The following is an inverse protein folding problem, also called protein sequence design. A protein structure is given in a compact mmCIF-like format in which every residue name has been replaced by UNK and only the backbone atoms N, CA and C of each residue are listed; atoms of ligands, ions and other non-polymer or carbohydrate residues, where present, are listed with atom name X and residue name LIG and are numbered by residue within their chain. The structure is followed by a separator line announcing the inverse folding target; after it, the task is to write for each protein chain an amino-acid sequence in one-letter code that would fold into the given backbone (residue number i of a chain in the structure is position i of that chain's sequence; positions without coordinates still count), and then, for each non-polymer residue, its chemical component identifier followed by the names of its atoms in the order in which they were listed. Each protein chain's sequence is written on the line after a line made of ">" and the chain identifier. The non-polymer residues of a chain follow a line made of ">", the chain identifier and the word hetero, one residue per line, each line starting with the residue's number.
data_IF_518870994854
#
_entry.id   IF_518870994854
#
_cell.length_a   1.000
_cell.length_b   1.000
_cell.length_c   1.000
_cell.angle_alpha   90.00
_cell.angle_beta   90.00
_cell.angle_gamma   90.00
#
_symmetry.space_group_name_H-M   'P 1'
#
loop_
_entity.id
_entity.type
_entity.pdbx_description
1 polymer ?
#
# COMPACT_ATOMS: atom_id res chain seq x y z
N UNK A 1 8.56 4.78 7.23
CA UNK A 1 7.48 5.54 7.03
C UNK A 1 6.37 4.55 6.75
N UNK A 2 4.86 4.68 7.73
CA UNK A 2 3.98 3.65 7.85
C UNK A 2 2.64 4.68 7.50
N UNK A 3 1.39 4.01 7.72
CA UNK A 3 0.05 4.39 7.28
C UNK A 3 -0.17 4.54 6.17
N UNK A 4 -0.32 5.27 5.14
CA UNK A 4 -1.11 5.48 3.84
C UNK A 4 0.37 5.42 2.76
N UNK A 5 0.45 4.16 2.16
CA UNK A 5 1.98 4.10 1.21
C UNK A 5 0.60 3.50 0.38
N UNK A 6 0.61 4.02 -1.07
CA UNK A 6 0.45 3.98 -2.40
C UNK A 6 1.83 3.44 -3.60
N UNK A 7 1.35 2.77 -4.30
CA UNK A 7 2.69 2.04 -5.41
C UNK A 7 3.42 3.58 -6.00
N UNK A 8 2.29 4.23 -6.50
CA UNK A 8 2.63 5.53 -7.08
C UNK A 8 3.34 6.65 -6.36
N UNK A 9 2.88 7.00 -4.95
CA UNK A 9 3.59 7.47 -3.89
C UNK A 9 5.22 6.90 -3.77
N UNK A 10 5.05 5.58 -3.44
CA UNK A 10 6.67 5.07 -3.84
C UNK A 10 7.23 5.31 -5.02
N UNK A 11 6.94 5.18 -6.32
CA UNK A 11 7.55 5.46 -7.57
C UNK A 11 8.11 6.71 -7.58
N UNK A 12 7.01 7.35 -7.31
CA UNK A 12 6.70 9.22 -7.74
C UNK A 12 7.60 9.80 -7.10
N UNK A 13 8.00 9.90 -5.55
CA UNK A 13 8.62 10.23 -4.49
C UNK A 13 9.27 9.63 -3.50
N UNK A 14 9.41 8.25 -2.60
CA UNK A 14 9.85 8.10 -1.56
C UNK A 14 11.03 7.61 -2.33
N UNK A 15 10.57 6.83 -3.15
CA UNK A 15 12.44 5.58 -4.00
C UNK A 15 13.24 7.21 -4.60
N UNK A 16 12.85 7.86 -5.37
CA UNK A 16 13.54 9.02 -5.76
C UNK A 16 14.60 9.38 -4.71
N UNK A 17 13.67 9.89 -4.04
CA UNK A 17 14.75 10.10 -2.34
C UNK A 17 15.59 8.99 -1.81
N UNK A 18 15.09 8.12 -1.63
CA UNK A 18 15.83 7.16 -1.25
C UNK A 18 17.10 7.00 -1.35
N UNK A 19 16.82 6.74 -3.00
CA UNK A 19 18.24 6.86 -4.24
C UNK A 19 19.28 8.06 -3.61
N UNK A 20 18.43 9.21 -3.82
CA UNK A 20 19.14 10.15 -3.41
C UNK A 20 20.02 10.13 -2.24
N UNK A 21 19.53 9.54 -1.29
CA UNK A 21 20.34 9.62 -0.17
C UNK A 21 21.25 8.47 -0.04
N UNK A 22 21.39 7.35 -0.83
CA UNK A 22 22.16 6.22 -1.09
C UNK A 22 23.28 6.81 -2.15
N UNK A 23 23.29 7.78 -3.06
CA UNK A 23 24.22 8.39 -3.56
C UNK A 23 24.79 8.85 -2.89
N UNK A 24 24.40 9.83 -1.97
CA UNK A 24 24.89 11.49 -0.84
C UNK A 24 25.87 10.43 0.15
N UNK A 25 25.18 9.06 0.20
CA UNK A 25 26.36 8.74 1.36
C UNK A 25 26.80 7.53 0.92
N UNK A 26 27.27 6.93 -0.70
CA UNK A 26 28.29 6.25 -1.35
C UNK A 26 27.73 4.92 -0.97
N UNK A 27 26.16 4.46 -0.87
CA UNK A 27 25.77 3.45 -0.95
C UNK A 27 25.01 3.01 -2.01
N UNK A 28 24.75 1.74 -2.03
CA UNK A 28 23.90 1.06 -2.67
C UNK A 28 22.58 0.59 -2.41
N UNK A 29 21.72 0.17 -3.18
CA UNK A 29 20.38 -0.70 -2.77
C UNK A 29 20.58 -1.64 -2.23
N UNK A 30 21.42 -2.40 -2.27
CA UNK A 30 21.77 -4.07 -1.89
C UNK A 30 22.44 -3.81 -0.12
N UNK A 31 22.42 -2.59 0.03
CA UNK A 31 22.95 -2.02 1.71
C UNK A 31 21.67 -1.55 2.05
N UNK A 32 20.39 -1.75 1.50
CA UNK A 32 19.10 -1.55 2.58
C UNK A 32 18.28 -2.07 2.35
N UNK A 33 17.13 -2.80 2.96
CA UNK A 33 15.92 -3.35 2.65
C UNK A 33 14.68 -2.47 2.65
N UNK A 34 14.23 -3.28 1.43
CA UNK A 34 12.74 -2.02 1.94
C UNK A 34 11.57 -3.12 1.81
N UNK A 35 10.72 -3.03 3.31
CA UNK A 35 10.09 -3.68 3.16
C UNK A 35 8.30 -2.91 3.39
N UNK A 36 7.72 -3.63 2.38
CA UNK A 36 6.44 -2.71 1.84
C UNK A 36 4.98 -3.68 2.23
N UNK A 37 4.25 -2.85 2.60
CA UNK A 37 3.07 -3.09 3.00
C UNK A 37 1.99 -2.47 2.61
N UNK A 38 1.75 -1.19 1.92
CA UNK A 38 0.91 -0.28 1.22
C UNK A 38 -0.45 -0.62 1.10
N UNK A 39 -1.31 0.05 0.69
CA UNK A 39 -2.69 -0.09 0.68
C UNK A 39 -2.65 -1.24 -0.44
N UNK A 40 -2.52 -2.64 -0.28
CA UNK A 40 -2.32 -3.67 -0.86
C UNK A 40 -4.33 -4.48 -0.36
N UNK A 41 -4.87 -4.78 -1.28
CA UNK A 41 -6.16 -5.25 -1.32
C UNK A 41 -6.39 -6.54 -1.51
N UNK A 42 -6.78 -7.93 -1.07
CA UNK A 42 -6.15 -8.94 -1.53
C UNK A 42 -7.94 -9.91 -1.54
N UNK A 43 -8.32 -9.85 -2.13
CA UNK A 43 -9.92 -10.77 -1.77
C UNK A 43 -10.15 -12.45 -2.86
N UNK A 44 -10.85 -13.12 -3.03
CA UNK A 44 -10.34 -14.27 -3.27
C UNK A 44 -11.62 -13.65 -4.97
N UNK A 45 -12.31 -12.31 -4.87
CA UNK A 45 -13.39 -12.14 -6.03
C UNK A 45 -13.24 -10.54 -5.69
N UNK A 46 -13.83 -9.96 -6.89
CA UNK A 46 -14.22 -8.17 -7.05
C UNK A 46 -15.25 -7.75 -5.34
N UNK A 47 -15.66 -8.95 -5.38
CA UNK A 47 -16.91 -8.59 -4.29
C UNK A 47 -16.76 -8.44 -3.10
N UNK A 48 -15.63 -9.11 -2.73
CA UNK A 48 -15.05 -9.37 -1.41
C UNK A 48 -13.59 -8.30 -1.03
N UNK A 49 -13.15 -7.79 -2.18
CA UNK A 49 -12.02 -6.46 -2.62
C UNK A 49 -12.65 -5.56 -2.25
N UNK A 50 -14.12 -5.38 -3.16
CA UNK A 50 -15.08 -3.84 -2.60
C UNK A 50 -15.25 -3.60 -1.04
N UNK A 51 -15.88 -4.88 -0.39
CA UNK A 51 -16.46 -4.83 0.78
C UNK A 51 -14.69 -4.86 1.73
N UNK A 52 -13.63 -5.20 1.51
CA UNK A 52 -12.34 -4.72 2.06
C UNK A 52 -11.90 -3.60 1.94
N UNK A 53 -12.17 -2.84 0.78
CA UNK A 53 -11.96 -1.72 0.95
C UNK A 53 -13.14 -0.70 1.47
N UNK A 54 -14.07 -1.13 1.57
CA UNK A 54 -15.34 -0.23 2.37
C UNK A 54 -14.69 -0.08 3.65
N UNK A 55 -13.90 -0.98 3.61
CA UNK A 55 -14.08 -1.42 5.53
C UNK A 55 -12.59 -0.89 5.91
N UNK A 56 -11.61 -0.27 5.19
CA UNK A 56 -10.94 0.66 4.97
C UNK A 56 -10.90 2.44 5.57
N UNK A 57 -12.34 2.57 4.79
CA UNK A 57 -12.47 4.10 5.04
C UNK A 57 -12.06 4.83 6.61
N UNK A 58 -12.32 4.12 7.41
CA UNK A 58 -12.40 4.40 8.33
C UNK A 58 -10.42 4.87 8.92
N UNK A 59 -9.70 4.13 8.31
CA UNK A 59 -8.39 4.07 8.69
C UNK A 59 -7.78 4.89 7.84
N UNK A 60 -8.20 4.92 6.32
CA UNK A 60 -8.04 6.18 5.39
C UNK A 60 -8.53 7.75 6.09
N UNK A 61 -9.34 8.04 6.46
CA UNK A 61 -9.91 9.29 7.32
C UNK A 61 -8.76 9.61 8.17
N UNK A 62 -8.53 8.68 9.10
CA UNK A 62 -7.47 9.06 10.54
C UNK A 62 -6.21 9.40 9.63
N UNK A 63 -5.95 8.50 8.99
CA UNK A 63 -4.09 8.84 8.57
C UNK A 63 -4.42 10.02 7.46
N UNK A 64 -5.41 9.86 6.43
CA UNK A 64 -5.55 11.13 5.63
C UNK A 64 -5.80 12.34 6.51
N UNK A 65 -6.16 12.68 7.68
CA UNK A 65 -6.33 13.44 8.32
C UNK A 65 -4.86 14.34 8.95
N UNK A 66 -4.37 13.67 9.00
CA UNK A 66 -2.93 13.66 9.42
C UNK A 66 -1.87 14.05 8.37
N UNK A 67 -1.40 15.40 8.25
CA UNK A 67 -0.91 16.52 7.45
C UNK A 67 0.78 15.77 7.24
N UNK A 68 0.82 14.68 7.60
CA UNK A 68 1.99 14.44 7.09
C UNK A 68 2.35 13.22 5.93
N UNK A 69 0.81 13.02 6.32
CA UNK A 69 0.17 11.94 5.07
C UNK A 69 0.06 13.09 3.46
N UNK A 70 -0.33 14.14 3.98
CA UNK A 70 -0.99 15.20 2.75
C UNK A 70 -0.16 15.18 1.29
N UNK A 71 1.08 14.26 1.79
CA UNK A 71 2.09 14.62 0.41
C UNK A 71 1.38 13.13 -0.37
N UNK A 72 1.08 11.96 0.25
CA UNK A 72 0.69 10.97 -0.35
C UNK A 72 -0.85 11.28 -1.76
N UNK A 73 -1.80 12.08 -0.38
CA UNK A 73 -3.26 12.60 -1.03
C UNK A 73 -2.89 13.20 -2.56
N UNK A 74 -1.85 14.66 -2.29
CA UNK A 74 -1.41 15.07 -3.06
C UNK A 74 -0.75 14.88 -4.54
N UNK A 75 -0.06 13.63 -4.53
CA UNK A 75 -0.04 12.57 -5.23
C UNK A 75 -1.00 11.85 -6.05
N UNK A 76 -1.85 11.67 -5.76
CA UNK A 76 -3.38 11.63 -6.05
C UNK A 76 -4.03 12.49 -6.38
N UNK A 77 -3.65 13.71 -6.13
CA UNK A 77 -4.93 14.94 -6.72
C UNK A 77 -5.65 14.48 -5.44
N UNK A 78 -5.50 13.83 -4.06
CA UNK A 78 -6.75 14.30 -3.27
C UNK A 78 -6.49 15.36 -2.26
N UNK A 79 -5.87 16.10 -2.75
CA UNK A 79 -5.36 17.46 -1.57
C UNK A 79 -6.18 17.85 -0.74
N UNK A 80 -7.41 18.39 -1.14
CA UNK A 80 -9.16 18.94 -0.89
C UNK A 80 -9.01 17.91 0.15
N UNK A 81 -9.31 16.37 -0.07
CA UNK A 81 -9.68 15.36 0.64
C UNK A 81 -9.06 15.31 1.89
N UNK A 82 -7.37 15.47 1.53
CA UNK A 82 -7.06 15.79 3.32
C UNK A 82 -7.23 16.76 4.09
N UNK A 83 -7.21 18.31 3.37
CA UNK A 83 -8.09 19.54 3.93
C UNK A 83 -9.08 19.11 5.05
N UNK A 84 -10.34 18.87 3.72
CA UNK A 84 -11.37 18.63 4.74
C UNK A 84 -11.16 17.49 5.60
N UNK A 85 -10.50 16.36 5.77
CA UNK A 85 -10.72 15.49 6.94
C UNK A 85 -9.80 15.85 7.74
N UNK A 86 -8.72 16.71 7.67
CA UNK A 86 -7.83 17.23 8.98
C UNK A 86 -8.73 18.17 9.39
N UNK A 87 -9.67 19.22 8.98
CA UNK A 87 -10.83 20.30 9.38
C UNK A 87 -11.66 19.41 10.39
N UNK A 88 -12.44 18.87 9.68
CA UNK A 88 -12.96 17.31 10.63
C UNK A 88 -12.31 17.00 11.76
N UNK A 89 -11.43 16.47 11.68
CA UNK A 89 -10.38 16.01 13.04
C UNK A 89 -10.24 17.00 13.87
N UNK A 90 -10.09 18.25 13.79
CA UNK A 90 -10.00 19.10 14.60
C UNK A 90 -11.25 19.12 15.38
N UNK A 91 -12.29 19.38 15.29
CA UNK A 91 -13.57 19.04 15.43
C UNK A 91 -13.93 18.22 16.25
N UNK A 92 -13.53 16.97 16.12
CA UNK A 92 -14.10 15.15 16.66
C UNK A 92 -14.97 15.35 16.05
N UNK A 93 -15.14 15.59 14.75
CA UNK A 93 -16.03 15.06 13.56
C UNK A 93 -15.71 13.40 12.99
N UNK A 94 -15.65 12.42 13.89
CA UNK A 94 -15.20 11.18 13.65
C UNK A 94 -15.84 10.39 12.41
N UNK A 95 -16.77 10.62 12.76
CA UNK A 95 -17.84 9.77 11.72
C UNK A 95 -18.48 10.40 10.38
N UNK A 96 -18.59 11.85 10.59
CA UNK A 96 -18.11 12.53 9.31
C UNK A 96 -17.10 12.43 8.53
N UNK A 97 -16.07 11.92 9.06
CA UNK A 97 -14.83 12.00 8.86
C UNK A 97 -14.48 10.63 7.25
N UNK A 98 -15.21 9.95 8.22
CA UNK A 98 -15.16 8.14 7.79
C UNK A 98 -16.16 8.26 6.28
N UNK A 99 -17.34 8.97 6.75
CA UNK A 99 -18.31 9.18 5.83
C UNK A 99 -18.14 10.11 4.43
N UNK A 100 -17.02 10.92 4.68
CA UNK A 100 -16.61 12.07 3.82
C UNK A 100 -15.78 10.44 2.63
N UNK A 101 -14.92 9.65 2.95
CA UNK A 101 -13.87 8.99 1.70
C UNK A 101 -14.85 8.07 1.47
N UNK A 102 -15.03 8.24 -0.07
CA UNK A 102 -15.40 7.99 -1.55
C UNK A 102 -14.53 6.25 -1.82
N UNK A 103 -16.04 5.28 -2.37
CA UNK A 103 -15.06 4.12 -2.56
C UNK A 103 -13.97 4.59 -4.38
N UNK A 104 -14.39 5.35 -4.64
CA UNK A 104 -13.22 6.22 -6.03
C UNK A 104 -11.93 6.82 -5.30
N UNK A 105 -12.35 7.51 -3.82
CA UNK A 105 -11.26 7.95 -3.25
C UNK A 105 -10.47 6.65 -2.80
N UNK A 106 -11.07 5.58 -2.53
CA UNK A 106 -10.08 4.01 -2.04
C UNK A 106 -9.22 3.51 -3.02
N UNK A 107 -10.78 3.56 -4.03
CA UNK A 107 -9.61 2.93 -5.62
C UNK A 107 -8.64 3.55 -5.83
N UNK A 108 -8.62 5.31 -5.70
CA UNK A 108 -7.60 6.03 -6.13
C UNK A 108 -5.77 5.41 -5.35
N UNK A 109 -6.11 5.41 -3.93
CA UNK A 109 -5.20 5.18 -3.01
C UNK A 109 -5.09 3.69 -3.35
N UNK A 110 -5.69 2.69 -3.25
CA UNK A 110 -5.22 1.30 -3.05
C UNK A 110 -5.27 0.79 -3.88
N UNK A 111 -3.91 -0.75 -4.56
CA UNK A 111 -4.09 -1.38 -5.53
C UNK A 111 -4.94 -2.81 -4.99
N UNK A 112 -5.70 -3.85 -6.03
CA UNK A 112 -6.11 -4.57 -5.41
C UNK A 112 -5.67 -5.83 -6.35
N UNK A 113 -5.76 -7.07 -6.16
CA UNK A 113 -5.65 -8.24 -6.92
C UNK A 113 -6.24 -9.19 -6.28
N UNK A 114 -6.71 -10.07 -6.43
CA UNK A 114 -7.34 -11.76 -6.16
C UNK A 114 -5.69 -12.49 -5.31
N UNK A 115 -6.29 -13.15 -4.79
CA UNK A 115 -4.87 -14.48 -4.14
C UNK A 115 -4.62 -14.83 -5.12
N UNK A 116 -5.04 -15.29 -6.19
CA UNK A 116 -4.48 -16.24 -7.34
C UNK A 116 -3.60 -15.21 -8.13
N UNK A 117 -3.84 -14.05 -8.40
CA UNK A 117 -2.92 -13.09 -8.82
C UNK A 117 -1.79 -12.41 -8.05
N UNK A 118 -1.94 -12.40 -6.51
CA UNK A 118 -0.92 -11.80 -5.66
C UNK A 118 0.32 -12.01 -6.46
N UNK A 119 0.85 -13.27 -6.55
CA UNK A 119 2.07 -13.53 -7.19
C UNK A 119 3.00 -12.82 -8.18
N UNK A 120 2.21 -13.07 -9.39
CA UNK A 120 2.27 -11.83 -10.41
C UNK A 120 2.49 -10.38 -10.46
N UNK A 121 1.57 -10.51 -9.80
CA UNK A 121 1.40 -8.74 -8.88
C UNK A 121 2.41 -8.50 -7.96
N UNK A 122 2.82 -9.30 -7.24
CA UNK A 122 4.12 -9.04 -6.57
C UNK A 122 5.44 -8.46 -7.79
N UNK A 123 5.60 -9.80 -8.28
CA UNK A 123 6.81 -9.60 -8.89
C UNK A 123 6.93 -8.42 -9.78
N UNK A 124 5.31 -7.83 -10.20
CA UNK A 124 5.50 -6.85 -11.33
C UNK A 124 5.09 -5.15 -10.46
N UNK A 125 5.04 -5.24 -9.54
CA UNK A 125 4.70 -3.87 -8.81
C UNK A 125 5.68 -3.64 -7.49
N UNK A 126 5.94 -4.92 -7.42
CA UNK A 126 6.55 -5.10 -5.93
C UNK A 126 8.43 -5.72 -6.28
N UNK A 127 8.80 -5.18 -7.37
CA UNK A 127 10.00 -6.22 -7.53
C UNK A 127 10.95 -5.56 -6.64
N UNK A 128 10.98 -4.14 -6.15
CA UNK A 128 12.43 -3.51 -5.19
C UNK A 128 12.01 -3.73 -3.88
N UNK A 129 11.43 -4.50 -3.61
CA UNK A 129 11.02 -4.88 -2.01
C UNK A 129 11.63 -6.13 -1.89
N UNK A 130 12.30 -6.49 -0.55
CA UNK A 130 12.67 -7.86 0.20
C UNK A 130 11.70 -8.25 0.86
N UNK A 131 10.66 -7.44 1.35
CA UNK A 131 9.42 -8.02 1.76
C UNK A 131 8.10 -7.49 1.60
N UNK A 132 7.43 -8.11 1.44
CA UNK A 132 5.92 -7.82 1.15
C UNK A 132 4.83 -8.60 2.32
N UNK A 133 3.63 -7.99 2.85
CA UNK A 133 2.87 -8.66 3.82
C UNK A 133 1.54 -8.59 3.00
N UNK A 134 1.12 -10.10 3.60
CA UNK A 134 -0.18 -10.54 2.90
C UNK A 134 -1.42 -10.92 3.69
N UNK A 135 -2.19 -10.94 4.43
CA UNK A 135 -3.17 -11.75 5.09
C UNK A 135 -4.28 -12.63 3.94
N UNK A 136 -4.57 -13.39 4.92
CA UNK A 136 -5.78 -14.85 4.39
C UNK A 136 -6.64 -15.09 4.88
N UNK A 137 -7.46 -15.73 5.14
CA UNK A 137 -8.36 -16.53 6.13
C UNK A 137 -7.76 -17.92 6.53
N UNK A 138 -7.81 -18.23 7.76
CA UNK A 138 -6.88 -19.26 8.42
C UNK A 138 -7.43 -19.71 9.34
N UNK A 139 -9.14 -19.87 9.39
CA UNK A 139 -9.48 -20.58 10.70
C UNK A 139 -9.57 -22.24 10.29
N UNK A 140 -9.66 -22.60 9.08
CA UNK A 140 -10.31 -23.68 8.74
C UNK A 140 -8.20 -24.69 7.70
N UNK A 141 -8.67 -26.63 8.14
CA UNK A 141 -7.72 -26.98 7.21
C UNK A 141 -7.56 -26.50 6.03
N UNK A 142 -8.66 -26.41 5.61
CA UNK A 142 -8.38 -26.10 3.79
C UNK A 142 -7.88 -24.62 3.51
N UNK A 143 -8.13 -23.65 3.86
CA UNK A 143 -7.78 -22.34 4.45
C UNK A 143 -6.29 -22.39 4.70
N UNK A 144 -5.60 -23.18 5.95
CA UNK A 144 -4.31 -23.23 6.00
C UNK A 144 -3.63 -24.35 5.08
N UNK A 145 -3.83 -24.77 3.96
CA UNK A 145 -3.42 -25.63 3.11
C UNK A 145 -3.62 -24.66 1.76
N UNK A 146 -4.65 -23.79 1.83
CA UNK A 146 -4.46 -23.02 0.68
C UNK A 146 -3.10 -21.49 0.78
N UNK A 147 -3.22 -21.33 2.20
CA UNK A 147 -2.26 -20.14 2.60
C UNK A 147 -0.62 -20.44 2.30
N UNK A 148 -0.77 -22.03 2.76
CA UNK A 148 0.39 -22.14 2.64
C UNK A 148 1.11 -22.38 1.09
N UNK A 149 0.21 -23.08 0.74
CA UNK A 149 -0.04 -23.43 -0.91
C UNK A 149 0.72 -21.51 -2.07
N UNK A 150 -0.48 -20.27 -1.39
CA UNK A 150 -0.17 -19.26 -1.83
C UNK A 150 0.82 -18.67 -1.70
N UNK A 151 1.42 -18.81 0.03
CA UNK A 151 3.09 -18.65 0.45
C UNK A 151 4.06 -18.94 0.06
N UNK A 152 3.92 -20.35 -0.40
CA UNK A 152 5.27 -20.86 -1.43
C UNK A 152 4.86 -20.34 -2.76
N UNK A 153 4.23 -19.88 -3.17
CA UNK A 153 3.54 -19.25 -4.81
C UNK A 153 4.44 -17.91 -4.56
N UNK A 154 4.52 -17.41 -3.59
CA UNK A 154 5.16 -15.85 -3.26
C UNK A 154 6.17 -15.88 -2.89
N UNK A 155 6.69 -17.03 -1.80
CA UNK A 155 8.10 -16.89 -1.78
C UNK A 155 8.93 -17.22 -3.06
N UNK A 156 8.53 -17.67 -3.95
CA UNK A 156 8.55 -18.05 -5.21
C UNK A 156 9.30 -17.00 -6.08
N UNK A 157 8.48 -15.78 -5.98
CA UNK A 157 8.73 -14.48 -6.77
C UNK A 157 10.02 -14.09 -6.90
N UNK A 158 10.92 -14.08 -7.95
CA UNK A 158 12.12 -13.09 -7.77
C UNK A 158 11.93 -11.68 -7.83
N UNK A 159 12.57 -11.30 -6.95
CA UNK A 159 12.72 -9.24 -6.73
C UNK A 159 14.33 -9.10 -7.06
N UNK A 160 14.15 -7.99 -7.86
CA UNK A 160 15.72 -7.17 -7.86
C UNK A 160 16.13 -6.76 -6.88
N UNK A 161 15.72 -5.79 -5.76
CA UNK A 161 15.89 -5.08 -4.89
C UNK A 161 16.27 -4.04 -5.31
N UNK A 162 15.67 -3.98 -6.84
CA UNK A 162 15.87 -2.58 -7.72
C UNK A 162 14.75 -2.46 -7.72
N UNK A 163 14.41 -0.38 -7.82
CA UNK A 163 13.64 -0.45 -8.18
C UNK A 163 14.08 0.09 -10.07
N UNK A 164 12.96 -0.21 -10.95
CA UNK A 164 12.75 0.49 -12.69
C UNK A 164 12.87 1.42 -12.27
N UNK A 165 13.95 2.26 -12.97
CA UNK A 165 14.88 3.30 -13.52
C UNK A 165 15.34 3.96 -12.39
N UNK A 166 15.40 3.24 -11.52
CA UNK A 166 16.21 4.35 -10.58
C UNK A 166 17.71 3.25 -9.80
N UNK A 167 18.32 2.70 -11.16
CA UNK A 167 19.76 1.83 -10.52
C UNK A 167 20.32 3.61 -10.22
N UNK A 168 21.88 2.75 -9.57
CA UNK A 168 22.97 3.88 -9.37
C UNK A 168 23.84 4.14 -10.58
#
# INVERSE_FOLDING_TARGET
>A
HGGIMSDRYMREVLLPNVRTGLQRAGRDWSDIEISESGYLVIGDDDSEIEQKLLGMRRALSFYGSTRTYHEVLRTHGLEELGQKLHALSLQGKWEEMRDTVTLDDLNELAQTCTYDELPQFLGEHREYASRSGFGMPRGTPAEEERFQDLLAKVQAVETSGVPKGLEL
#
